data_IF_370444122780
#
_entry.id   IF_370444122780
#
_cell.length_a   1.000
_cell.length_b   1.000
_cell.length_c   1.000
_cell.angle_alpha   90.00
_cell.angle_beta   90.00
_cell.angle_gamma   90.00
#
_symmetry.space_group_name_H-M   'P 1'
#
loop_
_entity.id
_entity.type
_entity.pdbx_description
1 polymer ?
#
# COMPACT_ATOMS: atom_id res chain seq x y z
N UNK A 1 1.65 -15.02 27.03
CA UNK A 1 0.46 -14.42 26.66
C UNK A 1 0.93 -13.66 25.87
N UNK A 2 0.07 -13.60 24.55
CA UNK A 2 -0.12 -13.19 23.46
C UNK A 2 -0.13 -12.14 23.75
N UNK A 3 0.26 -10.95 23.16
CA UNK A 3 0.24 -9.35 23.15
C UNK A 3 -1.14 -9.60 21.98
N UNK A 4 -2.35 -8.48 22.29
CA UNK A 4 -3.77 -8.47 21.73
C UNK A 4 -3.14 -7.61 21.00
N UNK A 5 -2.89 -6.60 20.04
CA UNK A 5 -2.61 -5.24 19.85
C UNK A 5 -3.65 -4.06 20.03
N UNK A 6 -3.16 -2.94 20.18
CA UNK A 6 -4.14 -1.87 20.34
C UNK A 6 -5.39 -1.61 19.45
N UNK A 7 -6.45 -1.67 19.54
CA UNK A 7 -7.39 -1.97 18.68
C UNK A 7 -7.83 -0.04 18.32
N UNK A 8 -8.45 0.35 17.58
CA UNK A 8 -9.31 1.28 17.34
C UNK A 8 -10.19 1.71 18.53
N UNK A 9 -10.43 1.14 19.65
CA UNK A 9 -10.75 1.50 20.96
C UNK A 9 -9.46 1.94 21.97
N UNK A 10 -8.61 1.43 21.65
CA UNK A 10 -7.83 1.65 22.61
C UNK A 10 -7.11 0.86 23.49
N UNK A 11 -6.07 0.99 24.03
CA UNK A 11 -5.77 -0.40 24.81
C UNK A 11 -6.78 -0.91 25.56
N UNK A 12 -7.07 -2.44 25.09
CA UNK A 12 -7.64 -3.70 26.06
C UNK A 12 -7.27 -4.14 27.27
N UNK A 13 -5.82 -4.42 27.53
CA UNK A 13 -4.96 -4.99 28.57
C UNK A 13 -5.35 -4.41 30.08
N UNK A 14 -5.31 -2.54 29.86
CA UNK A 14 -5.81 -1.86 30.80
C UNK A 14 -7.23 -1.27 31.20
N UNK A 15 -8.08 -2.21 30.44
CA UNK A 15 -10.11 -1.61 30.62
C UNK A 15 -10.32 -2.49 31.80
N UNK A 16 -11.33 -1.54 32.72
CA UNK A 16 -12.34 -2.56 33.35
C UNK A 16 -13.65 -2.39 32.85
N UNK A 17 -14.68 -3.14 32.50
CA UNK A 17 -15.89 -2.99 32.58
C UNK A 17 -16.45 -2.43 33.75
N UNK A 18 -17.19 -1.47 33.90
CA UNK A 18 -17.44 -0.99 35.09
C UNK A 18 -19.04 -0.66 34.68
N UNK A 19 -20.58 -1.17 35.54
CA UNK A 19 -21.42 -0.73 35.17
C UNK A 19 -21.74 0.96 34.98
N UNK A 20 -22.75 1.19 33.76
CA UNK A 20 -22.56 3.11 33.79
C UNK A 20 -23.50 3.33 34.90
N UNK A 21 -24.49 2.85 35.58
CA UNK A 21 -25.15 3.25 36.69
C UNK A 21 -24.72 3.63 37.58
N UNK A 22 -23.38 2.36 38.12
CA UNK A 22 -22.15 3.00 38.97
C UNK A 22 -21.38 3.76 38.54
N UNK A 23 -20.42 4.25 37.76
CA UNK A 23 -20.10 5.20 37.36
C UNK A 23 -20.48 6.62 37.47
N UNK A 24 -21.81 6.62 36.53
CA UNK A 24 -22.07 8.15 36.59
C UNK A 24 -22.90 8.50 38.03
N UNK A 25 -23.01 7.71 39.04
CA UNK A 25 -24.01 8.26 40.48
C UNK A 25 -22.86 7.85 41.40
N UNK A 26 -21.72 6.93 41.19
CA UNK A 26 -21.19 7.19 42.80
C UNK A 26 -19.78 7.82 41.94
N UNK A 27 -19.15 7.38 41.04
CA UNK A 27 -17.49 7.74 40.91
C UNK A 27 -17.49 9.39 40.06
N UNK A 28 -18.67 9.28 39.46
CA UNK A 28 -18.21 10.84 38.28
C UNK A 28 -19.33 12.01 38.69
N UNK A 29 -20.14 11.84 39.66
CA UNK A 29 -21.12 12.13 39.89
C UNK A 29 -22.49 13.33 38.50
N UNK A 30 -21.81 12.61 37.38
CA UNK A 30 -22.66 13.08 35.93
C UNK A 30 -23.64 12.51 35.98
N UNK A 31 -24.59 13.53 34.71
CA UNK A 31 -26.52 12.84 34.36
C UNK A 31 -25.78 12.44 33.19
N UNK A 32 -24.90 12.52 32.51
CA UNK A 32 -24.31 12.27 31.00
C UNK A 32 -23.67 11.42 30.09
N UNK A 33 -24.02 10.76 29.50
CA UNK A 33 -22.87 9.69 28.73
C UNK A 33 -21.72 10.42 27.77
N UNK A 34 -20.42 9.85 27.84
CA UNK A 34 -19.45 9.91 26.84
C UNK A 34 -19.67 9.63 25.44
N UNK A 35 -20.73 8.72 25.02
CA UNK A 35 -21.24 8.57 23.94
C UNK A 35 -22.10 6.96 24.06
N UNK A 36 -22.64 6.78 22.89
CA UNK A 36 -23.58 5.71 22.41
C UNK A 36 -23.11 4.79 21.37
N UNK A 37 -22.99 3.57 22.02
CA UNK A 37 -22.64 2.66 20.89
C UNK A 37 -24.15 1.64 20.40
N UNK A 38 -24.06 1.79 19.10
CA UNK A 38 -25.56 0.79 18.78
C UNK A 38 -24.80 -0.07 17.68
N UNK A 39 -25.39 -1.11 17.38
CA UNK A 39 -25.17 -2.37 16.44
C UNK A 39 -26.51 -2.41 15.89
N UNK A 40 -26.50 -2.25 14.14
CA UNK A 40 -27.41 -2.74 13.52
C UNK A 40 -27.64 -4.25 13.25
N UNK A 41 -28.87 -4.47 13.15
CA UNK A 41 -29.17 -6.28 13.29
C UNK A 41 -28.49 -6.41 11.72
N UNK A 42 -28.05 -6.35 10.86
CA UNK A 42 -27.32 -6.75 9.66
C UNK A 42 -26.50 -5.42 9.10
N UNK A 43 -25.54 -6.16 8.09
CA UNK A 43 -24.57 -5.23 7.30
C UNK A 43 -25.06 -4.10 6.38
N UNK A 44 -26.37 -4.93 5.58
CA UNK A 44 -27.34 -4.28 4.80
C UNK A 44 -27.95 -3.19 5.24
N UNK A 45 -28.13 -3.27 6.64
CA UNK A 45 -29.23 -2.35 7.45
C UNK A 45 -28.21 -1.24 7.64
N UNK A 46 -27.09 -1.26 8.22
CA UNK A 46 -26.03 -0.88 8.70
C UNK A 46 -25.93 1.07 8.08
N UNK A 47 -25.95 1.29 7.20
CA UNK A 47 -25.88 2.41 6.52
C UNK A 47 -27.84 3.18 6.41
N UNK A 48 -28.35 2.70 6.36
CA UNK A 48 -29.61 3.15 6.60
C UNK A 48 -29.92 3.23 7.96
N UNK A 49 -29.52 2.29 8.71
CA UNK A 49 -29.78 2.56 10.39
C UNK A 49 -28.64 4.14 11.09
N UNK A 50 -27.54 4.32 10.23
CA UNK A 50 -27.36 5.40 10.45
C UNK A 50 -27.94 6.99 10.36
N UNK A 51 -28.37 6.94 9.23
CA UNK A 51 -29.12 8.25 8.53
C UNK A 51 -30.96 8.12 9.49
N UNK A 52 -31.16 6.90 9.73
CA UNK A 52 -32.23 7.00 10.89
C UNK A 52 -32.29 7.64 12.07
N UNK A 53 -30.73 7.43 12.78
CA UNK A 53 -30.54 7.72 13.79
C UNK A 53 -29.90 9.12 13.74
N UNK A 54 -29.79 9.79 12.45
CA UNK A 54 -29.50 11.04 11.90
C UNK A 54 -30.07 11.87 12.46
N UNK A 55 -31.44 11.14 11.42
CA UNK A 55 -32.76 12.14 11.55
C UNK A 55 -33.58 12.43 12.88
N UNK A 56 -33.87 11.32 13.53
CA UNK A 56 -33.52 11.07 15.08
C UNK A 56 -33.03 12.40 16.15
N UNK A 57 -31.96 12.24 15.96
CA UNK A 57 -30.98 13.20 16.71
C UNK A 57 -31.04 14.18 16.31
N UNK A 58 -31.29 15.25 15.03
CA UNK A 58 -31.07 16.03 14.31
C UNK A 58 -32.59 16.74 14.77
N UNK A 59 -34.16 15.82 15.05
CA UNK A 59 -35.14 16.48 15.22
C UNK A 59 -35.07 16.68 16.69
N UNK A 60 -34.64 15.81 17.42
CA UNK A 60 -34.39 16.12 18.77
C UNK A 60 -33.28 17.18 19.60
N UNK A 61 -32.45 17.07 19.07
CA UNK A 61 -31.66 18.22 19.86
C UNK A 61 -31.35 19.50 19.31
N UNK A 62 -31.72 19.65 17.93
CA UNK A 62 -32.41 20.62 16.73
C UNK A 62 -30.77 21.58 16.18
N UNK A 63 -29.84 20.93 16.82
CA UNK A 63 -28.97 21.44 16.91
C UNK A 63 -27.95 20.28 16.07
N UNK A 64 -26.88 20.21 15.30
CA UNK A 64 -26.27 19.13 14.43
C UNK A 64 -24.91 19.46 15.03
N UNK A 65 -24.38 20.31 15.31
CA UNK A 65 -22.78 20.78 16.14
C UNK A 65 -23.07 19.70 17.50
N UNK A 66 -23.89 19.24 18.65
CA UNK A 66 -24.29 18.56 19.22
C UNK A 66 -23.97 17.32 19.66
N UNK A 67 -23.83 16.62 18.38
CA UNK A 67 -23.79 15.29 17.87
C UNK A 67 -23.07 15.13 16.75
N UNK A 68 -22.39 13.69 16.92
CA UNK A 68 -21.12 13.45 15.87
C UNK A 68 -21.44 11.59 15.68
N UNK A 69 -22.35 11.31 14.80
CA UNK A 69 -22.17 9.62 14.19
C UNK A 69 -21.44 9.31 13.43
N UNK A 70 -20.82 8.26 14.68
CA UNK A 70 -19.22 7.97 13.41
C UNK A 70 -19.62 6.10 13.26
N UNK A 71 -19.84 5.78 11.85
CA UNK A 71 -19.91 4.39 11.36
C UNK A 71 -18.54 3.71 11.47
N UNK A 72 -18.74 1.96 11.42
CA UNK A 72 -17.68 1.52 11.23
C UNK A 72 -17.13 1.62 9.75
N UNK A 73 -18.13 1.72 8.86
CA UNK A 73 -18.23 1.99 7.39
C UNK A 73 -17.24 2.98 7.09
N UNK A 74 -18.06 4.15 8.01
CA UNK A 74 -16.98 5.64 7.81
C UNK A 74 -15.68 5.38 7.72
N UNK A 75 -15.12 4.57 9.11
CA UNK A 75 -13.93 4.70 9.44
C UNK A 75 -13.29 3.57 8.31
N UNK A 76 -13.47 2.43 7.92
CA UNK A 76 -13.25 1.63 6.87
C UNK A 76 -12.77 2.46 6.00
N UNK A 77 -13.75 3.02 5.31
CA UNK A 77 -13.19 4.22 3.90
C UNK A 77 -12.28 5.61 3.98
N UNK A 78 -11.96 5.82 5.55
CA UNK A 78 -11.37 6.96 5.38
C UNK A 78 -9.89 6.13 5.26
N UNK A 79 -9.73 4.75 6.12
CA UNK A 79 -8.25 4.06 5.98
C UNK A 79 -8.00 4.01 4.49
N UNK A 80 -8.82 3.30 4.11
CA UNK A 80 -9.15 2.71 2.50
C UNK A 80 -8.47 4.16 1.87
N UNK A 81 -9.30 5.00 1.65
CA UNK A 81 -9.37 5.98 0.90
C UNK A 81 -7.38 6.61 1.67
N UNK A 82 -7.00 7.33 2.98
CA UNK A 82 -5.99 7.43 2.88
C UNK A 82 -4.40 6.51 2.54
N UNK A 83 -4.98 4.75 2.81
CA UNK A 83 -3.99 4.07 2.34
C UNK A 83 -3.96 3.74 0.65
N UNK A 84 -5.12 3.91 -0.02
CA UNK A 84 -5.13 4.11 -1.54
C UNK A 84 -4.43 5.28 -2.19
N UNK A 85 -4.68 6.57 -1.36
CA UNK A 85 -3.78 7.40 -1.72
C UNK A 85 -2.12 7.67 -1.39
N UNK A 86 -1.72 7.09 -0.46
CA UNK A 86 -0.52 6.32 -0.05
C UNK A 86 0.45 5.46 -0.96
N UNK A 87 -0.69 4.57 -1.22
CA UNK A 87 -0.32 3.36 -2.61
C UNK A 87 -0.20 4.41 -3.62
N UNK A 88 -0.99 5.27 -4.13
CA UNK A 88 -0.70 5.90 -5.94
C UNK A 88 0.59 6.66 -5.29
N UNK A 89 0.80 7.03 -4.30
CA UNK A 89 1.90 8.25 -4.64
C UNK A 89 3.37 7.42 -4.44
N UNK A 90 3.38 6.03 -3.22
CA UNK A 90 4.44 5.41 -3.56
C UNK A 90 4.64 4.67 -4.87
N UNK A 91 3.52 4.17 -5.53
CA UNK A 91 3.07 3.12 -7.06
C UNK A 91 3.93 4.22 -8.44
N UNK A 92 3.28 6.03 -7.99
CA UNK A 92 3.95 6.80 -8.34
C UNK A 92 6.01 6.90 -8.41
N UNK A 93 5.87 7.02 -7.27
CA UNK A 93 7.72 6.90 -7.06
C UNK A 93 8.19 5.57 -7.71
N UNK A 94 7.53 4.39 -7.46
CA UNK A 94 8.50 3.40 -7.36
C UNK A 94 8.18 3.35 -9.52
N UNK A 95 7.43 3.88 -10.13
CA UNK A 95 7.38 4.11 -11.18
C UNK A 95 8.31 5.18 -11.93
N UNK A 96 8.52 5.75 -11.23
CA UNK A 96 9.65 7.44 -11.88
C UNK A 96 10.89 6.65 -11.50
N UNK A 97 10.91 5.37 -10.52
CA UNK A 97 12.70 4.94 -10.27
C UNK A 97 12.78 4.26 -11.58
N UNK A 98 11.81 3.37 -11.80
CA UNK A 98 11.84 2.34 -13.03
C UNK A 98 12.41 2.95 -14.38
N UNK A 99 11.65 4.17 -14.41
CA UNK A 99 11.92 4.91 -15.83
C UNK A 99 12.95 5.41 -15.81
N UNK A 100 13.97 5.80 -14.47
CA UNK A 100 14.92 6.27 -14.86
C UNK A 100 15.84 5.21 -14.44
N UNK A 101 15.79 4.66 -14.07
CA UNK A 101 16.69 2.86 -13.89
C UNK A 101 16.62 2.93 -15.77
N UNK A 102 15.49 2.61 -16.00
CA UNK A 102 15.23 1.87 -17.85
C UNK A 102 16.52 2.97 -18.77
N UNK A 103 16.09 4.73 -18.34
CA UNK A 103 17.25 6.04 -18.75
C UNK A 103 18.39 4.84 -18.87
N UNK A 104 19.13 5.22 -17.34
CA UNK A 104 20.31 4.49 -17.32
C UNK A 104 20.60 3.16 -18.00
N UNK A 105 19.81 2.38 -18.16
CA UNK A 105 20.63 0.43 -18.97
C UNK A 105 20.56 1.10 -20.88
N UNK A 106 19.39 1.59 -20.65
CA UNK A 106 19.67 2.48 -22.39
C UNK A 106 20.99 2.93 -22.42
N UNK A 107 21.25 4.12 -21.79
CA UNK A 107 22.78 4.96 -21.41
C UNK A 107 23.70 3.85 -21.77
N UNK A 108 23.98 2.98 -20.25
CA UNK A 108 24.95 1.82 -21.03
C UNK A 108 25.15 1.00 -21.98
N UNK A 109 24.09 0.56 -22.55
CA UNK A 109 23.74 0.04 -23.65
C UNK A 109 24.40 0.99 -24.87
N UNK A 110 23.91 2.20 -25.37
CA UNK A 110 24.36 2.83 -26.15
C UNK A 110 25.79 3.38 -26.03
N UNK A 111 26.21 3.33 -24.97
CA UNK A 111 27.73 3.49 -24.83
C UNK A 111 28.49 2.36 -25.56
N UNK A 112 28.04 1.08 -24.74
CA UNK A 112 28.60 -0.10 -25.05
C UNK A 112 28.65 -0.71 -27.02
N UNK A 113 27.14 -0.06 -27.40
CA UNK A 113 27.15 -0.22 -28.74
C UNK A 113 27.90 0.36 -29.73
N UNK A 114 28.29 1.80 -29.50
CA UNK A 114 29.49 2.38 -29.95
C UNK A 114 30.82 1.97 -29.78
N UNK A 115 31.33 1.92 -28.80
CA UNK A 115 32.59 1.08 -28.57
C UNK A 115 32.86 -0.47 -29.30
N UNK A 116 31.95 -1.15 -29.75
CA UNK A 116 32.00 -1.98 -30.79
C UNK A 116 32.06 -1.57 -31.75
N UNK A 117 31.21 -0.28 -31.99
CA UNK A 117 31.13 -0.09 -33.78
C UNK A 117 31.82 -0.30 -34.88
N UNK A 118 33.21 -0.83 -34.55
CA UNK A 118 34.32 -0.87 -35.56
C UNK A 118 34.38 -2.45 -35.73
N UNK A 119 34.14 -3.46 -34.82
CA UNK A 119 33.69 -4.78 -34.99
C UNK A 119 32.34 -5.11 -35.45
N UNK A 120 31.17 -4.56 -35.19
CA UNK A 120 29.73 -4.68 -36.15
C UNK A 120 30.11 -4.42 -37.66
N UNK A 121 31.03 -3.28 -38.07
CA UNK A 121 31.21 -2.71 -39.11
C UNK A 121 32.46 -4.36 -39.78
N UNK A 122 33.06 -4.61 -39.43
CA UNK A 122 33.77 -5.71 -40.05
C UNK A 122 33.05 -7.21 -39.86
N UNK A 123 31.92 -7.35 -38.97
CA UNK A 123 31.54 -8.47 -39.08
C UNK A 123 29.74 -8.28 -40.48
N UNK A 124 29.57 -7.47 -40.68
CA UNK A 124 28.76 -6.74 -41.82
C UNK A 124 29.33 -6.74 -43.21
N UNK A 125 30.94 -6.56 -43.07
CA UNK A 125 31.31 -6.50 -44.61
C UNK A 125 31.52 -8.02 -44.85
N UNK A 126 31.73 -8.99 -43.52
CA UNK A 126 31.94 -10.57 -43.89
C UNK A 126 30.80 -11.32 -44.05
N UNK A 127 29.47 -10.47 -44.45
CA UNK A 127 27.77 -11.22 -44.55
C UNK A 127 27.17 -11.47 -43.72
N UNK A 128 27.86 -11.15 -42.75
CA UNK A 128 26.36 -10.92 -41.28
C UNK A 128 25.34 -10.24 -41.72
N UNK A 129 23.76 -10.75 -41.54
CA UNK A 129 22.72 -10.06 -41.38
C UNK A 129 22.55 -9.26 -40.03
N UNK A 130 22.18 -8.03 -40.70
CA UNK A 130 21.32 -7.06 -39.34
C UNK A 130 20.89 -8.00 -38.39
N UNK A 131 19.62 -9.05 -38.61
CA UNK A 131 19.13 -9.85 -37.47
C UNK A 131 20.14 -10.07 -36.33
N UNK A 132 21.45 -10.83 -36.94
CA UNK A 132 21.84 -11.85 -36.03
C UNK A 132 22.64 -10.50 -34.85
N UNK A 133 23.54 -9.25 -35.36
CA UNK A 133 23.88 -8.49 -34.60
C UNK A 133 22.19 -7.86 -33.61
N UNK A 134 21.32 -7.29 -34.45
CA UNK A 134 20.01 -6.89 -33.24
C UNK A 134 19.96 -7.89 -32.25
N UNK A 135 19.89 -9.43 -32.72
CA UNK A 135 19.50 -10.27 -31.46
C UNK A 135 20.26 -10.65 -30.74
N UNK A 136 21.66 -10.45 -31.19
CA UNK A 136 22.97 -10.32 -29.93
C UNK A 136 23.08 -9.23 -28.71
N UNK A 137 22.33 -8.09 -29.59
CA UNK A 137 21.69 -6.78 -28.73
C UNK A 137 20.93 -7.32 -27.71
N UNK A 138 19.54 -7.42 -28.09
CA UNK A 138 18.63 -7.60 -27.37
C UNK A 138 19.09 -9.19 -26.67
N UNK A 139 19.51 -10.10 -26.62
CA UNK A 139 19.77 -10.96 -25.55
C UNK A 139 20.31 -10.06 -24.23
N UNK A 140 22.06 -9.74 -25.13
CA UNK A 140 22.90 -9.05 -23.38
C UNK A 140 22.04 -7.58 -23.11
N UNK A 141 21.10 -7.07 -23.83
CA UNK A 141 20.09 -5.96 -22.94
C UNK A 141 18.96 -6.96 -22.21
N UNK A 142 18.37 -7.94 -22.42
CA UNK A 142 17.72 -8.96 -21.90
C UNK A 142 18.39 -9.82 -20.98
N UNK A 143 19.58 -9.71 -21.09
CA UNK A 143 20.13 -10.76 -20.04
C UNK A 143 20.70 -9.60 -18.51
N UNK A 144 21.15 -8.70 -18.92
CA UNK A 144 21.24 -7.39 -18.30
C UNK A 144 20.03 -6.76 -16.88
N UNK A 145 18.56 -6.74 -17.75
CA UNK A 145 17.81 -6.29 -17.55
C UNK A 145 16.99 -7.81 -16.41
N UNK A 146 17.26 -8.95 -16.85
CA UNK A 146 17.18 -10.17 -16.16
C UNK A 146 17.39 -9.96 -14.91
N UNK A 147 19.17 -9.46 -15.07
CA UNK A 147 19.71 -10.07 -13.34
C UNK A 147 19.70 -8.84 -12.73
N UNK A 148 19.45 -7.59 -13.66
CA UNK A 148 19.36 -6.42 -12.20
C UNK A 148 18.13 -6.58 -11.83
N UNK A 149 16.43 -7.03 -12.49
CA UNK A 149 15.36 -7.26 -11.60
C UNK A 149 15.19 -8.62 -10.64
N UNK A 150 16.15 -9.25 -11.09
CA UNK A 150 15.95 -10.66 -10.36
C UNK A 150 17.14 -9.83 -8.83
N UNK A 151 17.68 -8.96 -8.84
CA UNK A 151 18.66 -8.86 -8.09
C UNK A 151 17.99 -7.57 -7.25
N UNK A 152 17.42 -6.81 -7.74
CA UNK A 152 16.16 -6.06 -7.20
C UNK A 152 15.25 -6.69 -6.54
N UNK A 153 14.53 -8.00 -6.89
CA UNK A 153 13.76 -8.10 -6.58
C UNK A 153 14.09 -9.03 -4.80
N UNK A 154 15.26 -9.29 -5.31
CA UNK A 154 16.06 -10.06 -3.76
C UNK A 154 16.60 -9.31 -2.90
N UNK A 155 16.57 -7.81 -3.43
CA UNK A 155 17.05 -6.80 -2.55
C UNK A 155 15.87 -6.22 -2.17
N UNK A 156 15.01 -5.95 -2.69
CA UNK A 156 13.73 -5.40 -2.19
C UNK A 156 13.03 -6.44 -0.84
N UNK A 157 12.71 -7.85 -1.21
CA UNK A 157 12.37 -8.41 -0.23
C UNK A 157 13.22 -8.93 0.88
N UNK A 158 14.71 -8.59 0.95
CA UNK A 158 15.65 -8.58 2.47
C UNK A 158 15.32 -7.13 3.20
N UNK A 159 14.81 -6.05 2.27
CA UNK A 159 14.58 -5.00 2.94
C UNK A 159 13.48 -4.89 3.02
N UNK A 160 12.35 -4.91 2.72
CA UNK A 160 11.16 -5.48 3.88
C UNK A 160 10.87 -6.28 4.69
N UNK A 161 11.78 -8.02 4.56
CA UNK A 161 11.96 -8.18 5.84
C UNK A 161 12.52 -7.36 6.81
N UNK A 162 13.62 -6.52 6.50
CA UNK A 162 14.44 -6.10 7.66
C UNK A 162 13.32 -4.65 8.26
N UNK A 163 12.55 -3.76 7.26
CA UNK A 163 11.66 -3.48 8.17
C UNK A 163 11.13 -3.99 8.86
N UNK A 164 9.91 -4.75 8.45
CA UNK A 164 9.35 -6.14 8.80
C UNK A 164 9.42 -6.11 10.45
N UNK A 165 10.80 -7.04 10.73
CA UNK A 165 11.80 -7.33 11.82
C UNK A 165 11.78 -6.48 13.04
N UNK A 166 12.19 -5.05 11.85
CA UNK A 166 12.13 -3.55 13.10
C UNK A 166 11.13 -3.24 13.32
N UNK A 167 9.93 -2.97 13.18
CA UNK A 167 9.08 -2.13 12.72
C UNK A 167 8.00 -2.96 13.14
N UNK A 168 7.87 -4.22 13.60
CA UNK A 168 6.91 -5.44 13.80
C UNK A 168 5.46 -5.42 12.68
N UNK A 169 5.64 -4.81 11.41
CA UNK A 169 4.68 -4.83 10.70
C UNK A 169 4.28 -5.73 9.65
N UNK A 170 3.27 -6.26 9.29
CA UNK A 170 2.95 -7.34 8.31
C UNK A 170 3.83 -7.74 7.00
N UNK A 171 4.71 -8.25 7.04
CA UNK A 171 5.27 -8.70 5.65
C UNK A 171 4.13 -9.25 4.52
N UNK A 172 3.18 -8.18 4.01
CA UNK A 172 2.84 -8.48 2.92
C UNK A 172 3.22 -8.29 1.56
N UNK A 173 4.34 -8.88 0.69
CA UNK A 173 4.43 -9.28 -0.92
C UNK A 173 3.75 -10.08 -1.59
N UNK A 174 2.94 -9.08 -2.36
CA UNK A 174 1.72 -9.49 -3.39
C UNK A 174 2.58 -10.07 -4.61
N UNK A 175 2.68 -11.21 -4.86
CA UNK A 175 2.82 -11.98 -6.21
C UNK A 175 2.81 -11.31 -7.56
N UNK A 176 1.62 -10.59 -7.51
CA UNK A 176 1.20 -9.69 -8.97
C UNK A 176 1.84 -8.62 -9.19
N UNK A 177 2.22 -7.71 -7.99
CA UNK A 177 3.40 -6.64 -7.94
C UNK A 177 4.72 -6.80 -8.09
N UNK A 178 5.25 -7.49 -7.70
CA UNK A 178 6.50 -8.87 -8.60
C UNK A 178 6.56 -8.88 -9.83
N UNK A 179 5.45 -9.54 -10.01
CA UNK A 179 5.00 -9.85 -11.75
C UNK A 179 5.41 -8.65 -12.98
N UNK A 180 4.35 -7.70 -12.08
CA UNK A 180 4.20 -6.91 -13.25
C UNK A 180 5.67 -5.59 -13.36
N UNK A 181 6.35 -5.36 -12.03
CA UNK A 181 7.76 -5.04 -11.96
C UNK A 181 8.83 -5.70 -12.52
N UNK A 182 9.23 -6.74 -12.38
CA UNK A 182 9.54 -7.52 -13.48
C UNK A 182 9.41 -7.85 -14.80
N UNK A 183 8.43 -7.73 -14.99
CA UNK A 183 7.70 -8.02 -16.72
C UNK A 183 8.23 -5.95 -17.47
N UNK A 184 8.13 -5.49 -16.45
CA UNK A 184 8.50 -4.20 -16.61
C UNK A 184 10.14 -3.86 -17.01
N UNK A 185 10.88 -4.20 -16.19
CA UNK A 185 12.13 -4.20 -15.76
C UNK A 185 12.49 -5.51 -17.50
N UNK A 186 11.65 -6.46 -17.93
CA UNK A 186 12.31 -6.67 -19.63
C UNK A 186 11.73 -6.27 -20.90
N UNK A 187 11.20 -4.81 -20.74
CA UNK A 187 10.88 -4.30 -21.92
C UNK A 187 11.58 -3.23 -21.79
#
# INVERSE_FOLDING_TARGET
MEEKGTGAMGNLENQALIPASVILKKINNRKYVNGYTAQAVSTGVAKTAVGEVEYFLTRYLTDTDKFRITSQEQILDTINQVTGTLSLMLGGIAGISLLVGGIGIMNIMLVSVTERTREIGIRKALGAKRKHILSQFLIESLAMSSFGGLLGIGLGWLGAMGVSKIGGWPLVVTHTSVLVAFSFSLL
#
